data_IF_677844399269
#
_entry.id   IF_677844399269
#
_cell.length_a   1.000
_cell.length_b   1.000
_cell.length_c   1.000
_cell.angle_alpha   90.00
_cell.angle_beta   90.00
_cell.angle_gamma   90.00
#
_symmetry.space_group_name_H-M   'P 1'
#
loop_
_entity.id
_entity.type
_entity.pdbx_description
1 polymer ?
#
# COMPACT_ATOMS: atom_id res chain seq x y z
N UNK A 1 -12.21 19.47 -2.54
CA UNK A 1 -13.21 19.41 -1.77
C UNK A 1 -12.91 19.15 -0.24
N UNK A 2 -12.95 18.94 0.63
CA UNK A 2 -12.86 19.54 1.78
C UNK A 2 -12.48 17.72 2.66
N UNK A 3 -11.22 17.57 2.42
CA UNK A 3 -11.56 16.17 3.57
C UNK A 3 -10.33 16.06 4.85
N UNK A 4 -10.20 15.50 6.06
CA UNK A 4 -9.67 15.22 7.18
C UNK A 4 -8.43 15.13 6.74
N UNK A 5 -8.09 14.31 5.38
CA UNK A 5 -6.76 13.37 4.94
C UNK A 5 -6.48 13.95 3.47
N UNK A 6 -6.86 14.88 3.17
CA UNK A 6 -6.24 15.90 1.79
C UNK A 6 -5.99 17.46 2.12
N UNK A 7 -4.83 17.55 1.92
CA UNK A 7 -4.51 19.28 2.40
C UNK A 7 -3.90 19.77 0.73
N UNK A 8 -4.99 20.76 0.29
CA UNK A 8 -4.64 20.88 -1.03
C UNK A 8 -3.14 21.55 -1.67
N UNK A 9 -2.29 21.59 -0.47
CA UNK A 9 -0.60 21.96 -0.33
C UNK A 9 0.08 20.92 0.12
N UNK A 10 0.87 20.01 0.12
CA UNK A 10 1.47 18.52 0.61
C UNK A 10 2.79 18.77 0.56
N UNK A 11 3.87 18.03 1.48
CA UNK A 11 5.24 17.85 0.75
C UNK A 11 5.25 16.46 0.22
N UNK A 12 6.22 16.29 -0.94
CA UNK A 12 6.16 14.94 -1.57
C UNK A 12 8.08 14.81 -2.04
N UNK A 13 8.31 13.45 -1.91
CA UNK A 13 9.94 13.54 -1.99
C UNK A 13 9.29 12.55 -3.16
N UNK A 14 10.48 13.02 -4.33
CA UNK A 14 10.44 11.94 -5.86
C UNK A 14 12.07 11.98 -5.74
N UNK A 15 12.58 10.56 -6.14
CA UNK A 15 13.32 9.82 -6.21
C UNK A 15 13.79 9.25 -7.92
N UNK A 16 15.21 9.05 -8.40
CA UNK A 16 15.29 8.33 -9.28
C UNK A 16 16.71 7.72 -9.04
N UNK A 17 16.76 6.63 -9.53
CA UNK A 17 17.84 5.33 -9.22
C UNK A 17 18.21 4.59 -11.18
N UNK A 18 18.98 5.03 -11.67
CA UNK A 18 19.81 4.48 -12.62
C UNK A 18 19.85 3.05 -12.23
N UNK A 19 19.30 2.18 -13.45
CA UNK A 19 19.71 0.65 -13.33
C UNK A 19 18.82 0.13 -12.31
N UNK A 20 18.20 0.56 -12.30
CA UNK A 20 16.95 -0.01 -10.92
C UNK A 20 16.10 -0.26 -11.43
N UNK A 21 14.97 -1.28 -11.20
CA UNK A 21 13.42 -1.46 -11.07
C UNK A 21 13.10 -1.25 -9.94
N UNK A 22 11.21 -1.94 -10.08
CA UNK A 22 10.35 -1.32 -9.01
C UNK A 22 10.75 -2.08 -7.61
N UNK A 23 11.30 -3.26 -7.83
CA UNK A 23 11.87 -3.60 -6.47
C UNK A 23 13.02 -3.28 -5.72
N UNK A 24 13.73 -3.08 -6.20
CA UNK A 24 14.70 -1.84 -5.31
C UNK A 24 14.58 -0.76 -5.08
N UNK A 25 13.41 -0.52 -5.61
CA UNK A 25 12.32 1.08 -4.85
C UNK A 25 11.88 0.32 -3.61
N UNK A 26 11.29 -0.68 -3.73
CA UNK A 26 10.41 -1.47 -2.46
C UNK A 26 11.41 -1.41 -1.40
N UNK A 27 12.47 -2.11 -1.88
CA UNK A 27 13.76 -2.30 -0.70
C UNK A 27 13.83 -0.76 0.12
N UNK A 28 14.41 -0.05 -0.92
CA UNK A 28 15.08 1.25 -0.71
C UNK A 28 13.65 1.97 0.73
N UNK A 29 12.47 1.87 0.10
CA UNK A 29 11.65 2.37 0.96
C UNK A 29 11.27 1.58 1.91
N UNK A 30 11.57 0.40 2.58
CA UNK A 30 11.50 -0.26 3.78
C UNK A 30 12.58 0.16 4.67
N UNK A 31 13.98 0.17 3.78
CA UNK A 31 14.86 0.08 4.88
C UNK A 31 14.75 2.02 5.21
N UNK A 32 14.46 2.67 4.54
CA UNK A 32 14.29 4.20 4.82
C UNK A 32 13.10 4.51 6.03
N UNK A 33 11.68 3.75 6.01
CA UNK A 33 10.86 3.66 7.47
C UNK A 33 11.50 2.75 8.37
N UNK A 34 12.49 1.75 8.13
CA UNK A 34 13.17 1.03 9.16
C UNK A 34 14.45 1.90 9.89
N UNK A 35 14.91 2.53 8.85
CA UNK A 35 16.31 3.51 9.53
C UNK A 35 15.43 4.35 10.44
N UNK A 36 14.66 5.51 9.75
CA UNK A 36 14.09 6.26 10.33
C UNK A 36 13.15 6.07 11.95
N UNK A 37 12.13 4.95 11.91
CA UNK A 37 11.92 4.71 13.02
C UNK A 37 12.98 4.26 14.14
N UNK A 38 14.04 4.01 13.88
CA UNK A 38 15.02 3.86 14.68
C UNK A 38 15.84 4.44 15.04
N UNK A 39 16.36 5.62 14.51
CA UNK A 39 16.85 6.51 14.74
C UNK A 39 16.07 7.82 15.17
N UNK A 40 15.06 8.00 14.64
CA UNK A 40 14.03 9.19 15.12
C UNK A 40 13.38 8.58 16.44
N UNK A 41 13.03 7.96 16.81
CA UNK A 41 12.19 7.22 18.09
C UNK A 41 12.71 6.45 18.89
N UNK A 42 13.37 5.76 18.36
CA UNK A 42 14.69 4.80 19.10
C UNK A 42 14.42 3.15 19.10
N UNK A 43 13.15 2.83 18.47
CA UNK A 43 11.73 2.06 17.96
C UNK A 43 12.01 1.44 16.68
N UNK A 44 11.69 0.09 16.42
CA UNK A 44 11.26 -0.40 14.25
C UNK A 44 9.68 -0.69 15.19
N UNK A 45 9.76 -0.45 16.43
CA UNK A 45 8.40 -0.85 17.35
C UNK A 45 7.30 0.65 17.10
N UNK A 46 6.16 1.21 16.91
CA UNK A 46 5.73 2.48 16.93
C UNK A 46 4.48 1.74 16.89
N UNK A 47 3.76 2.96 17.69
CA UNK A 47 2.51 2.99 18.16
C UNK A 47 1.41 3.84 17.58
N UNK A 48 0.33 3.88 16.55
CA UNK A 48 -0.52 4.38 15.83
C UNK A 48 -1.96 4.64 16.26
N UNK A 49 -2.06 5.24 17.23
CA UNK A 49 -3.99 5.39 17.64
C UNK A 49 -4.11 3.82 18.17
N UNK A 50 -4.92 2.86 17.69
CA UNK A 50 -4.75 1.47 18.60
C UNK A 50 -4.36 0.27 17.70
N UNK A 51 -2.97 1.00 16.46
CA UNK A 51 -2.45 -0.13 15.92
C UNK A 51 -0.76 -0.16 16.02
N UNK A 52 -0.47 -1.01 16.33
CA UNK A 52 0.84 -1.27 16.47
C UNK A 52 1.44 -1.90 15.29
N UNK A 53 2.79 -1.15 14.37
CA UNK A 53 3.63 -1.10 13.68
C UNK A 53 5.13 -1.75 13.93
N UNK A 54 5.53 -2.67 13.07
CA UNK A 54 6.67 -3.55 13.27
C UNK A 54 7.48 -2.66 12.34
N UNK A 55 8.11 -1.56 11.95
CA UNK A 55 8.87 -1.19 10.71
C UNK A 55 9.88 -2.32 10.53
N UNK A 56 10.81 -3.71 11.86
CA UNK A 56 11.49 -4.22 11.81
C UNK A 56 11.34 -5.29 10.94
N UNK A 57 9.99 -5.86 10.60
CA UNK A 57 9.77 -6.88 9.76
C UNK A 57 9.44 -6.59 8.30
N UNK A 58 10.16 -6.94 7.31
CA UNK A 58 9.54 -6.89 5.95
C UNK A 58 8.21 -6.52 5.62
N UNK A 59 7.86 -5.84 4.91
CA UNK A 59 6.28 -5.15 4.29
C UNK A 59 5.74 -6.47 3.32
N UNK A 60 4.53 -6.13 3.77
CA UNK A 60 3.68 -7.66 3.23
C UNK A 60 3.83 -6.67 2.05
N UNK A 61 3.91 -8.05 0.81
CA UNK A 61 4.03 -7.24 -0.39
C UNK A 61 2.53 -8.73 -0.92
N UNK A 62 1.83 -7.63 -1.95
CA UNK A 62 0.52 -8.29 -2.69
C UNK A 62 0.59 -7.44 -3.95
N UNK A 63 0.20 -8.22 -4.91
CA UNK A 63 0.04 -8.28 -6.11
C UNK A 63 -1.80 -7.55 -5.72
N UNK A 64 -2.24 -6.44 -6.66
CA UNK A 64 -3.49 -6.04 -6.68
C UNK A 64 -4.60 -6.45 -6.85
N UNK A 65 -4.13 -8.00 -7.12
CA UNK A 65 -5.53 -9.18 -7.77
C UNK A 65 -5.11 -9.94 -6.68
N UNK A 66 -4.18 -9.86 -5.90
CA UNK A 66 -3.91 -10.97 -4.50
C UNK A 66 -4.75 -10.26 -3.26
N UNK A 67 -4.58 -9.17 -3.21
CA UNK A 67 -5.46 -8.30 -2.44
C UNK A 67 -6.77 -7.78 -2.21
N UNK A 68 -7.36 -8.07 -3.89
CA UNK A 68 -9.03 -8.12 -3.83
C UNK A 68 -9.24 -9.58 -3.24
N UNK A 69 -8.61 -10.55 -4.05
CA UNK A 69 -8.97 -11.61 -3.25
C UNK A 69 -8.88 -11.83 -1.85
N UNK A 70 -8.07 -11.42 -1.04
CA UNK A 70 -7.55 -11.44 -0.02
C UNK A 70 -8.56 -11.08 0.98
N UNK A 71 -9.53 -9.62 0.56
CA UNK A 71 -10.04 -9.39 1.31
C UNK A 71 -11.71 -9.22 0.76
N UNK A 72 -11.78 -9.89 -0.38
CA UNK A 72 -13.22 -10.73 -0.79
C UNK A 72 -12.81 -12.06 -1.70
N UNK A 73 -12.99 -12.63 -0.97
CA UNK A 73 -12.76 -14.25 -0.77
C UNK A 73 -13.79 -14.78 -2.00
N UNK A 74 -14.69 -14.13 -1.95
CA UNK A 74 -15.75 -15.10 -3.09
C UNK A 74 -15.26 -14.44 -4.43
N UNK A 75 -14.65 -13.63 -5.13
CA UNK A 75 -13.76 -13.00 -6.04
C UNK A 75 -13.14 -14.28 -6.88
N UNK A 76 -13.84 -14.22 -8.27
CA UNK A 76 -12.72 -15.24 -8.98
C UNK A 76 -11.73 -14.15 -9.87
N UNK A 77 -10.35 -14.35 -9.26
CA UNK A 77 -9.20 -13.77 -9.50
C UNK A 77 -9.54 -13.68 -11.30
N UNK A 78 -9.99 -14.48 -12.19
CA UNK A 78 -10.24 -14.59 -13.49
C UNK A 78 -11.03 -13.74 -14.03
N UNK A 79 -12.13 -13.08 -13.51
CA UNK A 79 -12.91 -12.48 -13.49
C UNK A 79 -12.61 -11.06 -13.54
N UNK A 80 -11.23 -10.76 -12.58
CA UNK A 80 -10.95 -9.64 -12.66
C UNK A 80 -10.17 -9.05 -14.47
N UNK A 81 -9.93 -10.28 -15.22
CA UNK A 81 -8.98 -10.34 -16.68
C UNK A 81 -10.63 -9.70 -17.72
N UNK A 82 -11.75 -9.73 -17.13
CA UNK A 82 -12.56 -9.37 -18.35
C UNK A 82 -13.18 -8.47 -17.74
N UNK A 83 -13.64 -7.21 -18.75
CA UNK A 83 -14.20 -6.18 -18.37
C UNK A 83 -15.40 -6.31 -17.77
N UNK A 84 -16.67 -7.14 -18.48
CA UNK A 84 -18.14 -7.21 -18.07
C UNK A 84 -18.09 -7.51 -16.96
N UNK A 85 -17.48 -8.40 -16.57
CA UNK A 85 -17.27 -9.43 -15.06
C UNK A 85 -17.04 -8.50 -14.01
N UNK A 86 -15.62 -7.58 -14.33
CA UNK A 86 -14.64 -6.56 -13.48
C UNK A 86 -16.01 -5.61 -13.39
N UNK A 87 -16.19 -4.65 -14.23
CA UNK A 87 -17.98 -4.24 -13.92
C UNK A 87 -18.94 -4.61 -13.04
N UNK A 88 -19.44 -5.71 -13.59
CA UNK A 88 -20.33 -6.86 -12.63
C UNK A 88 -19.86 -6.66 -11.19
N UNK A 89 -18.73 -7.13 -10.93
CA UNK A 89 -18.14 -7.04 -9.69
C UNK A 89 -17.93 -5.64 -8.95
N UNK A 90 -18.04 -4.86 -9.58
CA UNK A 90 -17.76 -3.22 -9.02
C UNK A 90 -19.24 -2.79 -8.93
N UNK A 91 -19.57 -2.84 -9.66
CA UNK A 91 -21.33 -2.40 -9.41
C UNK A 91 -22.23 -3.30 -8.14
N UNK A 92 -21.29 -4.69 -7.98
CA UNK A 92 -22.20 -5.33 -7.36
C UNK A 92 -21.27 -4.85 -5.66
N UNK A 93 -20.53 -4.19 -5.29
CA UNK A 93 -19.97 -3.52 -4.41
C UNK A 93 -20.50 -2.59 -4.31
N UNK A 94 -21.05 -1.64 -5.01
CA UNK A 94 -21.87 0.03 -4.69
C UNK A 94 -20.82 0.99 -5.53
N UNK A 95 -19.53 0.35 -6.47
CA UNK A 95 -18.86 1.43 -7.04
C UNK A 95 -19.84 1.79 -8.63
N UNK A 96 -19.87 3.44 -9.20
CA UNK A 96 -20.99 3.58 -10.05
C UNK A 96 -19.51 3.56 -11.23
#
# INVERSE_FOLDING_TARGET
>A
GVSPRHNPEFTMMELYMAYADYRDLIELTEELFRTLTQDVLGSTIVKYGDEEFDFGKPFEKLTMKEAICKYRPETNMADLDDMDKAVAIAQSIGIK
#
